data_IF_778934496346
#
_entry.id   IF_778934496346
#
_cell.length_a   1.000
_cell.length_b   1.000
_cell.length_c   1.000
_cell.angle_alpha   90.00
_cell.angle_beta   90.00
_cell.angle_gamma   90.00
#
_symmetry.space_group_name_H-M   'P 1'
#
loop_
_entity.id
_entity.type
_entity.pdbx_description
1 polymer ?
#
# COMPACT_ATOMS: atom_id res chain seq x y z
N UNK A 1 1.61 -2.91 29.37
CA UNK A 1 0.39 -2.24 28.22
C UNK A 1 -0.51 -1.57 28.16
N UNK A 2 0.52 -0.29 27.06
CA UNK A 2 -0.11 0.87 26.59
C UNK A 2 -1.55 0.46 26.03
N UNK A 3 -2.79 0.98 26.61
CA UNK A 3 -3.79 1.08 25.97
C UNK A 3 -4.33 2.20 25.06
N UNK A 4 -3.43 3.00 25.17
CA UNK A 4 -3.76 4.00 24.47
C UNK A 4 -3.44 3.52 22.83
N UNK A 5 -2.09 3.50 22.73
CA UNK A 5 -1.50 2.68 21.65
C UNK A 5 -2.67 1.37 20.93
N UNK A 6 -3.08 0.45 22.06
CA UNK A 6 -3.76 -0.52 21.52
C UNK A 6 -5.39 -0.14 20.90
N UNK A 7 -5.92 1.06 21.73
CA UNK A 7 -7.29 1.96 20.91
C UNK A 7 -7.12 2.54 19.61
N UNK A 8 -5.89 3.27 19.37
CA UNK A 8 -5.56 3.74 18.09
C UNK A 8 -5.18 2.91 16.86
N UNK A 9 -5.05 1.76 17.51
CA UNK A 9 -4.01 1.08 16.40
C UNK A 9 -5.63 0.48 15.83
N UNK A 10 -6.81 -0.04 17.05
CA UNK A 10 -8.12 -0.18 16.68
C UNK A 10 -8.77 0.18 15.73
N UNK A 11 -8.83 1.82 16.24
CA UNK A 11 -9.74 2.92 15.43
C UNK A 11 -9.00 3.09 14.08
N UNK A 12 -7.94 2.74 14.00
CA UNK A 12 -6.64 2.98 12.70
C UNK A 12 -7.47 1.94 11.79
N UNK A 13 -7.62 0.95 11.81
CA UNK A 13 -8.13 -0.53 11.70
C UNK A 13 -9.61 -0.16 10.92
N UNK A 14 -10.72 0.32 12.02
CA UNK A 14 -11.67 0.67 11.88
C UNK A 14 -11.79 1.74 10.97
N UNK A 15 -11.52 2.45 10.79
CA UNK A 15 -11.19 3.98 9.51
C UNK A 15 -11.31 3.33 8.41
N UNK A 16 -10.02 2.05 8.35
CA UNK A 16 -9.09 2.04 6.69
C UNK A 16 -10.54 1.45 6.63
N UNK A 17 -11.15 0.20 6.95
CA UNK A 17 -12.10 -0.93 7.13
C UNK A 17 -13.42 0.25 6.62
N UNK A 18 -14.00 1.19 7.21
CA UNK A 18 -14.46 2.37 6.50
C UNK A 18 -14.16 2.71 5.15
N UNK A 19 -13.38 3.47 5.41
CA UNK A 19 -12.63 3.59 4.02
C UNK A 19 -12.75 2.94 2.63
N UNK A 20 -12.56 1.28 2.82
CA UNK A 20 -12.51 0.08 1.78
C UNK A 20 -14.55 -0.24 1.17
N UNK A 21 -14.82 0.11 2.54
CA UNK A 21 -16.28 -0.02 2.30
C UNK A 21 -16.95 0.67 1.46
N UNK A 22 -16.52 2.60 1.79
CA UNK A 22 -16.73 3.30 0.86
C UNK A 22 -16.87 3.70 -0.28
N UNK A 23 -15.47 3.19 -0.45
CA UNK A 23 -14.80 3.04 -2.04
C UNK A 23 -15.47 1.79 -2.77
N UNK A 24 -15.48 0.83 -2.05
CA UNK A 24 -16.01 -0.31 -2.69
C UNK A 24 -17.71 -0.13 -3.26
N UNK A 25 -18.44 0.72 -2.03
CA UNK A 25 -19.67 1.33 -2.40
C UNK A 25 -19.69 1.78 -3.39
N UNK A 26 -19.10 3.21 -3.30
CA UNK A 26 -18.78 3.90 -5.21
C UNK A 26 -18.38 3.08 -6.43
N UNK A 27 -17.83 2.50 -6.17
CA UNK A 27 -16.89 1.46 -7.44
C UNK A 27 -17.99 0.65 -7.92
N UNK A 28 -18.73 -0.23 -7.40
CA UNK A 28 -19.77 -0.74 -7.87
C UNK A 28 -21.35 -0.53 -7.81
N UNK A 29 -21.43 0.50 -7.14
CA UNK A 29 -22.98 1.19 -7.22
C UNK A 29 -23.69 0.68 -6.27
N UNK A 30 -23.53 -0.43 -5.58
CA UNK A 30 -23.95 -1.51 -4.89
C UNK A 30 -23.15 -1.26 -3.13
N UNK A 31 -24.23 -1.06 -2.37
CA UNK A 31 -23.85 -1.16 -0.90
C UNK A 31 -23.86 -2.20 0.23
N UNK A 32 -24.56 -3.23 -0.70
CA UNK A 32 -25.09 -4.72 -0.12
C UNK A 32 -23.47 -5.27 0.19
N UNK A 33 -23.28 -5.11 1.10
CA UNK A 33 -21.82 -5.87 1.39
C UNK A 33 -22.22 -7.36 2.19
N UNK A 34 -21.16 -8.33 1.34
CA UNK A 34 -21.61 -9.66 1.86
C UNK A 34 -20.58 -9.75 3.17
N UNK A 35 -20.86 -10.94 3.92
CA UNK A 35 -19.98 -10.76 5.25
C UNK A 35 -18.28 -11.08 4.94
N UNK A 36 -18.58 -11.78 3.68
CA UNK A 36 -17.08 -12.47 3.33
C UNK A 36 -15.96 -11.07 2.71
N UNK A 37 -17.01 -10.15 2.12
CA UNK A 37 -16.49 -9.08 1.70
C UNK A 37 -16.04 -7.93 2.81
N UNK A 38 -16.70 -7.76 3.95
CA UNK A 38 -16.61 -7.24 5.10
C UNK A 38 -15.42 -8.06 5.86
N UNK A 39 -14.88 -9.49 6.04
CA UNK A 39 -13.84 -9.82 6.50
C UNK A 39 -12.28 -9.04 5.31
N UNK A 40 -12.77 -9.23 3.89
CA UNK A 40 -11.75 -9.03 3.13
C UNK A 40 -11.17 -7.84 3.69
N UNK A 41 -12.44 -6.67 3.45
CA UNK A 41 -11.74 -4.80 4.16
C UNK A 41 -11.08 -5.37 5.62
N UNK A 42 -11.28 -5.74 6.56
CA UNK A 42 -10.58 -6.29 7.75
C UNK A 42 -9.11 -6.88 7.29
N UNK A 43 -9.46 -7.92 6.87
CA UNK A 43 -7.56 -8.49 6.17
C UNK A 43 -6.79 -7.36 6.00
N UNK A 44 -7.23 -6.68 4.60
CA UNK A 44 -6.38 -5.82 4.43
C UNK A 44 -5.84 -4.67 5.04
N UNK A 45 -6.97 -4.10 5.67
CA UNK A 45 -6.91 -2.75 6.49
C UNK A 45 -6.04 -3.23 7.70
N UNK A 46 -6.02 -4.55 8.45
CA UNK A 46 -5.21 -5.15 9.16
C UNK A 46 -3.84 -5.22 8.75
N UNK A 47 -3.76 -5.68 7.73
CA UNK A 47 -2.23 -5.96 6.70
C UNK A 47 -1.70 -3.96 6.50
N UNK A 48 -2.57 -2.99 5.82
CA UNK A 48 -1.91 -1.99 6.09
C UNK A 48 -1.37 -1.15 7.06
N UNK A 49 -2.21 -1.70 8.26
CA UNK A 49 -1.89 -0.98 9.95
C UNK A 49 -0.36 -1.52 9.80
N UNK A 50 -0.24 -2.78 10.12
CA UNK A 50 1.19 -3.47 10.45
C UNK A 50 2.05 -3.48 9.30
N UNK A 51 2.00 -3.57 8.18
CA UNK A 51 2.77 -3.34 6.93
C UNK A 51 3.58 -2.12 7.06
N UNK A 52 3.16 -0.67 6.73
CA UNK A 52 3.42 0.39 6.67
C UNK A 52 4.37 0.40 7.38
N UNK A 53 4.16 0.46 8.91
CA UNK A 53 5.26 0.76 10.34
C UNK A 53 6.63 0.00 9.91
N UNK A 54 6.09 -1.40 9.77
CA UNK A 54 7.00 -2.63 9.37
C UNK A 54 8.30 -2.01 8.24
N UNK A 55 7.61 -1.65 7.28
CA UNK A 55 8.25 -1.18 6.22
C UNK A 55 9.10 0.28 6.38
N UNK A 56 8.35 0.82 6.84
CA UNK A 56 9.06 2.31 7.28
C UNK A 56 10.40 1.71 7.98
N UNK A 57 9.94 0.82 9.35
CA UNK A 57 11.37 0.63 10.28
C UNK A 57 12.25 0.07 9.27
N UNK A 58 12.05 -1.04 8.49
CA UNK A 58 13.15 -1.25 8.11
C UNK A 58 14.02 -0.26 6.72
N UNK A 59 13.22 0.53 6.12
CA UNK A 59 13.86 1.30 5.61
C UNK A 59 14.61 2.77 6.08
N UNK A 60 14.28 3.13 7.41
CA UNK A 60 14.96 3.71 7.86
C UNK A 60 16.62 3.25 8.27
N UNK A 61 16.54 2.47 8.20
CA UNK A 61 18.02 1.65 8.47
C UNK A 61 18.94 2.02 7.14
N UNK A 62 18.55 2.32 5.61
CA UNK A 62 19.23 2.25 4.78
C UNK A 62 18.57 3.67 3.83
N UNK A 63 18.24 4.93 5.03
CA UNK A 63 17.61 5.91 3.96
C UNK A 63 16.99 6.03 3.28
N UNK A 64 15.60 4.78 2.85
CA UNK A 64 14.79 4.79 1.85
C UNK A 64 13.61 4.37 2.19
N UNK A 65 12.80 5.74 3.27
CA UNK A 65 11.56 5.99 3.76
C UNK A 65 10.89 5.92 2.99
N UNK A 66 10.97 7.10 1.51
CA UNK A 66 9.72 6.30 0.56
C UNK A 66 9.75 5.70 -0.39
N UNK A 67 10.77 4.98 -0.15
CA UNK A 67 10.77 3.46 -1.07
C UNK A 67 9.78 2.49 -0.21
N UNK A 68 9.51 2.42 1.19
CA UNK A 68 9.42 1.97 2.10
C UNK A 68 7.73 2.24 1.85
N UNK A 69 7.12 3.52 1.95
CA UNK A 69 5.59 4.14 1.47
C UNK A 69 4.90 3.60 0.50
N UNK A 70 6.06 3.38 -1.04
CA UNK A 70 5.54 2.61 -2.31
C UNK A 70 5.84 1.61 -2.43
N UNK A 71 5.77 1.13 -1.47
CA UNK A 71 6.55 -0.67 -1.77
C UNK A 71 5.30 -0.85 -0.69
N UNK A 72 4.66 -0.45 0.94
CA UNK A 72 3.53 -1.19 1.26
C UNK A 72 2.26 -0.46 0.57
N UNK A 73 2.32 0.63 -0.50
CA UNK A 73 1.01 0.59 -1.09
C UNK A 73 0.93 -0.11 -2.22
N UNK A 74 1.81 -0.63 -3.15
CA UNK A 74 2.42 -1.71 -4.04
C UNK A 74 1.66 -2.59 -3.67
N UNK A 75 1.79 -3.33 -2.33
CA UNK A 75 1.03 -4.74 -1.12
C UNK A 75 -0.41 -4.55 -1.32
N UNK A 76 -0.54 -3.36 -1.21
CA UNK A 76 -1.86 -2.78 -0.57
C UNK A 76 -3.39 -3.32 -1.71
N UNK A 77 -2.57 -2.46 -3.00
CA UNK A 77 -2.99 -2.67 -3.79
C UNK A 77 -3.67 -3.81 -4.80
N UNK A 78 -2.27 -4.42 -4.26
CA UNK A 78 -2.65 -6.08 -4.70
C UNK A 78 -3.54 -7.02 -3.99
N UNK A 79 -3.07 -6.52 -2.72
CA UNK A 79 -4.50 -7.25 -1.90
C UNK A 79 -5.61 -7.01 -2.13
N UNK A 80 -5.77 -5.74 -2.67
CA UNK A 80 -7.18 -5.40 -2.66
C UNK A 80 -7.67 -5.53 -4.56
N UNK A 81 -6.63 -5.74 -5.49
CA UNK A 81 -7.03 -6.37 -6.44
C UNK A 81 -6.85 -8.07 -6.51
N UNK A 82 -6.39 -8.82 -5.59
CA UNK A 82 -6.71 -9.74 -5.80
C UNK A 82 -8.28 -10.39 -4.59
N UNK A 83 -8.34 -9.53 -3.31
CA UNK A 83 -9.23 -10.09 -2.61
C UNK A 83 -10.43 -9.24 -2.94
N UNK A 84 -10.97 -7.97 -3.01
CA UNK A 84 -11.93 -6.72 -3.05
C UNK A 84 -12.21 -7.12 -4.98
N UNK A 85 -11.61 -6.95 -5.24
CA UNK A 85 -12.15 -6.45 -6.78
C UNK A 85 -12.81 -7.72 -7.68
N UNK A 86 -12.65 -9.01 -7.41
CA UNK A 86 -12.83 -10.07 -8.10
C UNK A 86 -14.34 -10.61 -7.30
N UNK A 87 -14.97 -9.94 -6.37
CA UNK A 87 -16.19 -9.33 -5.44
C UNK A 87 -17.33 -8.43 -6.18
N UNK A 88 -16.10 -7.26 -6.82
CA UNK A 88 -17.04 -6.42 -7.75
C UNK A 88 -17.14 -5.98 -8.80
N UNK A 89 -18.25 -5.89 -9.44
CA UNK A 89 -18.14 -5.27 -11.36
C UNK A 89 -17.51 -4.61 -11.59
N UNK A 90 -16.57 -4.00 -11.76
CA UNK A 90 -15.62 -3.28 -11.55
C UNK A 90 -14.68 -3.20 -12.79
N UNK A 91 -14.53 -2.74 -13.85
CA UNK A 91 -13.65 -3.46 -15.39
C UNK A 91 -12.27 -3.46 -14.25
N UNK A 92 -11.78 -4.83 -15.30
CA UNK A 92 -10.22 -4.67 -15.16
C UNK A 92 -9.43 -3.77 -15.39
N UNK A 93 -9.95 -2.70 -16.41
CA UNK A 93 -8.74 -1.89 -16.95
C UNK A 93 -8.56 -0.57 -16.25
N UNK A 94 -8.96 0.10 -15.32
CA UNK A 94 -8.54 1.26 -14.57
C UNK A 94 -7.30 0.70 -13.75
N UNK A 95 -8.34 -0.41 -13.12
CA UNK A 95 -6.82 -0.85 -11.74
C UNK A 95 -5.96 -1.45 -12.06
N UNK A 96 -6.01 -2.16 -13.76
CA UNK A 96 -4.49 -2.60 -14.46
C UNK A 96 -4.14 -1.36 -14.46
N UNK A 97 -4.59 -0.19 -15.08
CA UNK A 97 -3.74 0.88 -15.41
C UNK A 97 -3.26 1.67 -13.66
N UNK A 98 -3.89 1.79 -12.65
CA UNK A 98 -3.02 2.41 -11.43
C UNK A 98 -1.56 1.31 -11.20
N UNK A 99 -1.72 0.17 -10.83
CA UNK A 99 -1.05 -0.60 -10.75
C UNK A 99 0.63 -0.68 -11.47
N UNK A 100 -0.19 -0.56 -12.91
CA UNK A 100 1.19 -0.43 -13.73
C UNK A 100 1.63 1.27 -13.72
N UNK A 101 1.18 2.22 -13.31
CA UNK A 101 1.37 3.82 -13.44
C UNK A 101 2.63 4.12 -12.00
N UNK A 102 1.50 2.79 -10.69
CA UNK A 102 2.51 2.88 -9.39
C UNK A 102 3.83 1.95 -9.69
N UNK A 103 3.99 1.20 -10.21
CA UNK A 103 5.02 -0.12 -10.81
C UNK A 103 5.78 0.76 -11.88
N UNK A 104 5.48 1.63 -12.45
CA UNK A 104 6.21 2.37 -13.38
C UNK A 104 6.95 3.41 -12.25
N UNK A 105 6.24 4.26 -11.29
CA UNK A 105 6.85 5.61 -10.31
C UNK A 105 7.84 4.63 -9.57
N UNK A 106 7.77 3.51 -9.00
CA UNK A 106 8.40 2.49 -8.11
C UNK A 106 9.54 2.14 -8.48
N UNK A 107 9.76 1.61 -9.90
CA UNK A 107 11.04 0.95 -10.65
C UNK A 107 11.62 2.59 -11.22
N UNK A 108 11.12 3.69 -11.46
CA UNK A 108 12.00 5.16 -11.63
C UNK A 108 12.30 5.66 -10.61
N UNK A 109 11.92 5.27 -9.32
CA UNK A 109 12.29 5.83 -8.19
C UNK A 109 13.75 4.66 -7.82
N UNK A 110 13.49 3.27 -7.97
CA UNK A 110 14.98 2.66 -7.98
C UNK A 110 15.98 3.07 -8.64
N UNK A 111 15.26 2.92 -9.76
CA UNK A 111 16.84 3.28 -10.91
C UNK A 111 17.48 4.60 -10.32
N UNK A 112 16.40 5.48 -9.91
CA UNK A 112 17.13 6.79 -9.36
C UNK A 112 17.86 6.71 -8.64
N UNK A 113 17.82 6.47 -7.53
CA UNK A 113 18.71 5.34 -6.56
C UNK A 113 19.77 5.10 -6.44
N UNK A 114 19.51 4.18 -7.48
CA UNK A 114 20.59 3.16 -7.58
C UNK A 114 21.71 4.52 -8.96
N UNK A 115 21.41 4.97 -9.56
CA UNK A 115 21.90 5.77 -10.49
C UNK A 115 22.84 7.28 -9.51
N UNK A 116 22.26 7.64 -8.85
CA UNK A 116 22.53 8.18 -7.60
C UNK A 116 23.95 7.67 -6.67
N UNK A 117 24.08 6.85 -6.33
CA UNK A 117 24.53 5.88 -5.96
C UNK A 117 25.59 5.31 -6.96
N UNK A 118 25.30 4.97 -7.89
CA UNK A 118 26.78 4.78 -8.64
C UNK A 118 27.59 5.65 -9.10
N UNK A 119 26.86 6.96 -9.63
CA UNK A 119 27.38 8.57 -9.73
C UNK A 119 28.17 9.19 -8.54
N UNK A 120 27.70 8.50 -7.32
CA UNK A 120 28.85 9.77 -6.37
C UNK A 120 30.08 8.56 -6.15
N UNK A 121 29.65 7.02 -6.07
CA UNK A 121 30.45 6.47 -6.21
C UNK A 121 31.91 6.76 -7.19
N UNK A 122 31.79 7.31 -8.54
CA UNK A 122 32.52 7.60 -9.47
C UNK A 122 32.75 8.54 -9.16
N UNK A 123 32.57 9.66 -8.25
CA UNK A 123 33.27 11.50 -8.16
C UNK A 123 34.49 10.95 -7.20
N UNK A 124 34.11 9.68 -6.45
CA UNK A 124 35.21 9.80 -5.22
C UNK A 124 36.06 9.10 -5.57
N UNK A 125 36.02 8.28 -7.03
CA UNK A 125 37.66 7.58 -6.75
C UNK A 125 38.42 8.41 -8.11
N UNK A 126 37.44 9.67 -8.81
CA UNK A 126 38.22 10.76 -9.47
C UNK A 126 39.03 11.69 -8.68
N UNK A 127 38.96 11.54 -7.91
CA UNK A 127 39.76 12.70 -6.53
C UNK A 127 40.43 12.01 -5.78
#
# INVERSE_FOLDING_TARGET
MDWSAFIFTIALIILLVFILFFAAGIASGDWEMSPSMWFRFLVVAVVAVFLIPALQSVAADVEAGDLALLLAFLVILFMIKLLIIPELAVTDEWMSAIFAALLTVFITYILDKLVTELLETSLYTFI
#
